data_IF_493728910171
#
_entry.id   IF_493728910171
#
_cell.length_a   1.000
_cell.length_b   1.000
_cell.length_c   1.000
_cell.angle_alpha   90.00
_cell.angle_beta   90.00
_cell.angle_gamma   90.00
#
_symmetry.space_group_name_H-M   'P 1'
#
loop_
_entity.id
_entity.type
_entity.pdbx_description
1 polymer ?
#
# COMPACT_ATOMS: atom_id res chain seq x y z
N UNK A 1 8.48 -73.54 58.68
CA UNK A 1 7.98 -72.51 59.61
C UNK A 1 9.22 -70.99 59.36
N UNK A 2 10.40 -71.37 59.26
CA UNK A 2 11.10 -70.02 58.91
C UNK A 2 11.21 -69.93 57.51
N UNK A 3 10.68 -70.90 56.56
CA UNK A 3 10.76 -69.94 55.30
C UNK A 3 9.39 -69.23 54.90
N UNK A 4 8.16 -69.95 55.38
CA UNK A 4 7.29 -69.78 55.16
C UNK A 4 6.98 -68.05 55.61
N UNK A 5 7.42 -67.58 57.01
CA UNK A 5 7.72 -66.02 57.34
C UNK A 5 8.58 -65.10 56.62
N UNK A 6 9.73 -65.69 56.01
CA UNK A 6 10.55 -64.80 55.12
C UNK A 6 9.77 -64.86 53.90
N UNK A 7 9.07 -65.57 53.42
CA UNK A 7 7.66 -65.83 52.04
C UNK A 7 7.05 -64.35 52.09
N UNK A 8 6.27 -64.60 53.51
CA UNK A 8 5.09 -63.54 53.85
C UNK A 8 5.79 -61.95 54.23
N UNK A 9 7.34 -62.22 54.41
CA UNK A 9 7.86 -60.83 54.64
C UNK A 9 7.92 -59.96 53.18
N UNK A 10 8.59 -60.72 52.44
CA UNK A 10 9.05 -60.75 50.95
C UNK A 10 7.90 -60.12 50.58
N UNK A 11 6.62 -60.71 50.42
CA UNK A 11 5.28 -60.39 49.61
C UNK A 11 4.94 -59.12 50.02
N UNK A 12 5.33 -58.75 51.47
CA UNK A 12 4.54 -57.84 51.90
C UNK A 12 5.52 -56.66 51.74
N UNK A 13 7.03 -56.98 51.84
CA UNK A 13 7.84 -55.45 51.44
C UNK A 13 7.44 -55.23 49.54
N UNK A 14 7.33 -56.26 48.85
CA UNK A 14 6.67 -56.11 47.32
C UNK A 14 5.03 -55.48 47.41
N UNK A 15 4.43 -56.01 48.37
CA UNK A 15 2.84 -54.86 48.41
C UNK A 15 3.46 -53.54 48.67
N UNK A 16 3.93 -53.22 50.05
CA UNK A 16 4.35 -51.85 50.05
C UNK A 16 5.27 -51.04 48.93
N UNK A 17 5.71 -51.78 48.72
CA UNK A 17 6.89 -51.24 47.42
C UNK A 17 6.03 -50.87 46.27
N UNK A 18 4.39 -51.71 45.55
CA UNK A 18 3.91 -51.30 44.62
C UNK A 18 2.86 -50.23 45.16
N UNK A 19 2.26 -50.32 46.20
CA UNK A 19 1.65 -49.19 46.83
C UNK A 19 1.84 -47.58 46.68
N UNK A 20 3.95 -47.89 47.12
CA UNK A 20 4.09 -46.58 47.16
C UNK A 20 4.21 -46.03 45.50
N UNK A 21 4.61 -47.07 44.84
CA UNK A 21 5.03 -46.90 43.24
C UNK A 21 3.32 -46.40 42.70
N UNK A 22 2.19 -46.90 43.03
CA UNK A 22 1.36 -46.44 42.34
C UNK A 22 0.54 -44.84 43.23
N UNK A 23 0.44 -45.00 44.32
CA UNK A 23 0.90 -43.49 44.97
C UNK A 23 2.10 -42.45 44.26
N UNK A 24 3.36 -42.40 43.61
CA UNK A 24 3.77 -41.72 43.35
C UNK A 24 3.64 -41.58 41.55
N UNK A 25 2.95 -42.35 41.17
CA UNK A 25 2.62 -42.77 39.57
C UNK A 25 1.00 -41.24 39.47
N UNK A 26 0.18 -41.77 40.26
CA UNK A 26 -0.95 -40.68 40.24
C UNK A 26 -0.44 -39.18 40.45
N UNK A 27 0.29 -38.82 41.85
CA UNK A 27 1.34 -37.60 41.95
C UNK A 27 1.96 -37.08 40.75
N UNK A 28 2.58 -37.93 39.99
CA UNK A 28 3.30 -37.14 39.11
C UNK A 28 1.82 -36.88 38.10
N UNK A 29 1.29 -37.95 37.66
CA UNK A 29 0.08 -37.47 36.23
C UNK A 29 -0.60 -36.55 37.07
N UNK A 30 -0.79 -36.60 38.51
CA UNK A 30 -1.53 -34.83 38.57
C UNK A 30 -1.23 -33.96 38.70
N UNK A 31 0.57 -33.87 39.11
CA UNK A 31 1.52 -32.57 38.23
C UNK A 31 1.59 -32.59 37.05
N UNK A 32 1.33 -33.75 36.28
CA UNK A 32 1.67 -33.46 34.51
C UNK A 32 0.86 -32.98 33.94
N UNK A 33 -0.77 -33.03 34.99
CA UNK A 33 -2.00 -32.19 34.39
C UNK A 33 -2.03 -30.97 34.72
N UNK A 34 -1.59 -30.51 35.76
CA UNK A 34 -1.81 -28.98 36.08
C UNK A 34 -0.90 -28.41 35.52
N UNK A 35 0.70 -28.72 35.04
CA UNK A 35 1.44 -27.96 34.38
C UNK A 35 1.21 -27.98 33.03
N UNK A 36 0.38 -29.06 32.38
CA UNK A 36 -0.54 -28.92 30.88
C UNK A 36 -1.49 -27.89 31.35
N UNK A 37 -2.14 -28.07 31.86
CA UNK A 37 -3.18 -26.49 32.33
C UNK A 37 -2.40 -25.24 32.24
N UNK A 38 -1.74 -24.98 33.33
CA UNK A 38 -0.98 -23.83 33.45
C UNK A 38 -0.38 -23.53 32.46
N UNK A 39 -0.02 -24.45 31.43
CA UNK A 39 0.86 -24.04 29.84
C UNK A 39 -0.24 -23.79 29.12
N UNK A 40 -1.10 -24.28 28.76
CA UNK A 40 -2.62 -23.73 28.37
C UNK A 40 -3.05 -22.50 28.73
N UNK A 41 -3.22 -22.41 29.59
CA UNK A 41 -3.85 -21.03 30.14
C UNK A 41 -3.05 -19.61 29.82
N UNK A 42 -1.66 -20.20 30.41
CA UNK A 42 -0.73 -19.17 30.15
C UNK A 42 -0.60 -18.36 28.29
N UNK A 43 -0.86 -19.64 27.51
CA UNK A 43 -0.92 -19.71 25.94
C UNK A 43 -2.19 -18.47 25.78
N UNK A 44 -3.29 -18.88 26.40
CA UNK A 44 -4.58 -18.20 26.12
C UNK A 44 -4.46 -16.70 26.86
N UNK A 45 -4.08 -16.44 27.94
CA UNK A 45 -3.76 -15.39 28.27
C UNK A 45 -2.81 -14.30 27.31
N UNK A 46 -1.51 -14.80 27.01
CA UNK A 46 -0.78 -14.54 25.75
C UNK A 46 -1.14 -14.32 23.97
N UNK A 47 -2.51 -14.88 24.26
CA UNK A 47 -3.00 -14.35 23.05
C UNK A 47 -4.19 -13.56 23.21
N UNK A 48 -4.97 -13.63 24.36
CA UNK A 48 -5.42 -12.32 24.64
C UNK A 48 -5.01 -10.70 24.47
N UNK A 49 -3.78 -10.41 25.42
CA UNK A 49 -2.53 -9.78 25.39
C UNK A 49 -2.36 -9.51 23.70
N UNK A 50 -1.71 -10.26 23.16
CA UNK A 50 -1.36 -10.01 21.77
C UNK A 50 -2.45 -9.37 20.89
N UNK A 51 -3.45 -9.96 20.95
CA UNK A 51 -5.23 -9.48 20.43
C UNK A 51 -5.54 -8.05 21.02
N UNK A 52 -5.14 -7.63 22.02
CA UNK A 52 -5.29 -6.47 22.94
C UNK A 52 -4.39 -5.60 22.00
N UNK A 53 -2.84 -5.67 21.93
CA UNK A 53 -1.80 -5.09 21.55
C UNK A 53 -2.06 -4.54 20.26
N UNK A 54 -2.31 -5.66 19.36
CA UNK A 54 -3.02 -5.49 17.98
C UNK A 54 -3.89 -4.55 17.29
N UNK A 55 -5.27 -4.39 18.41
CA UNK A 55 -5.88 -3.55 18.20
C UNK A 55 -5.41 -2.33 18.83
N UNK A 56 -4.84 -2.03 19.64
CA UNK A 56 -4.31 -0.81 20.00
C UNK A 56 -3.35 -0.68 19.15
N UNK A 57 -2.23 -0.99 18.46
CA UNK A 57 -1.40 -0.81 17.54
C UNK A 57 -2.22 -0.32 16.24
N UNK A 58 -3.67 -1.30 15.85
CA UNK A 58 -4.00 -0.78 14.40
C UNK A 58 -4.87 0.72 15.29
N UNK A 59 -5.00 0.28 15.93
CA UNK A 59 -6.11 2.09 16.55
C UNK A 59 -5.41 3.36 16.19
N UNK A 60 -3.69 2.94 16.92
CA UNK A 60 -3.09 4.07 17.06
C UNK A 60 -2.07 4.41 15.65
N UNK A 61 -2.23 3.44 14.66
CA UNK A 61 -1.71 3.45 13.43
C UNK A 61 -2.81 4.41 12.71
N UNK A 62 -4.25 3.85 12.80
CA UNK A 62 -5.59 4.68 11.65
C UNK A 62 -5.69 5.83 12.72
N UNK A 63 -5.27 6.17 13.44
CA UNK A 63 -5.39 7.53 14.25
C UNK A 63 -4.04 8.31 14.31
N UNK A 64 -3.17 8.28 14.23
CA UNK A 64 -1.92 8.56 14.57
C UNK A 64 -0.97 8.77 13.11
N UNK A 65 -1.00 7.68 12.60
CA UNK A 65 -0.44 7.66 10.86
C UNK A 65 -1.19 8.00 10.00
N UNK A 66 -1.92 7.26 9.90
CA UNK A 66 -2.63 7.15 8.46
C UNK A 66 -3.69 8.29 8.69
N UNK A 67 -4.12 9.37 9.06
CA UNK A 67 -4.74 10.49 9.64
C UNK A 67 -6.14 10.93 9.07
N UNK A 68 -6.99 12.16 9.51
CA UNK A 68 -7.75 12.42 8.83
C UNK A 68 -8.38 11.78 7.04
N UNK A 69 -9.26 11.64 7.14
CA UNK A 69 -10.03 11.49 5.31
C UNK A 69 -9.03 12.32 4.40
N UNK A 70 -8.86 11.85 3.24
CA UNK A 70 -7.59 12.60 3.13
C UNK A 70 -8.21 13.87 2.48
N UNK A 71 -7.10 14.97 2.04
CA UNK A 71 -8.24 16.41 1.42
C UNK A 71 -8.37 16.08 0.49
N UNK A 72 -9.37 16.59 0.11
CA UNK A 72 -10.29 16.59 -1.46
C UNK A 72 -9.85 17.52 -2.09
N UNK A 73 -9.73 17.03 -3.24
CA UNK A 73 -9.15 18.17 -4.53
C UNK A 73 -10.55 18.97 -5.28
N UNK A 74 -9.93 19.98 -5.19
CA UNK A 74 -11.10 21.18 -6.09
C UNK A 74 -11.76 20.87 -7.30
N UNK A 75 -12.36 21.13 -7.33
CA UNK A 75 -13.49 20.46 -8.64
C UNK A 75 -12.77 21.06 -9.89
N UNK A 76 -12.97 20.29 -11.15
CA UNK A 76 -12.13 20.77 -12.32
C UNK A 76 -12.99 22.19 -12.80
N UNK A 77 -12.30 23.02 -13.27
CA UNK A 77 -12.28 24.77 -13.58
C UNK A 77 -12.65 24.33 -15.44
N UNK A 78 -11.86 24.32 -15.90
CA UNK A 78 -11.51 24.29 -16.91
C UNK A 78 -11.98 22.74 -17.85
N UNK A 79 -12.89 23.31 -18.95
CA UNK A 79 -12.82 21.71 -19.41
C UNK A 79 -12.03 20.83 -20.52
N UNK A 80 -11.29 21.52 -20.91
CA UNK A 80 -10.41 21.31 -21.76
C UNK A 80 -9.25 20.02 -20.67
N UNK A 81 -9.59 20.35 -19.25
CA UNK A 81 -8.82 19.07 -18.58
C UNK A 81 -9.62 17.85 -18.83
N UNK A 82 -10.58 18.02 -19.47
CA UNK A 82 -11.39 16.52 -19.63
C UNK A 82 -11.60 15.80 -20.77
N UNK A 83 -10.86 16.69 -21.70
CA UNK A 83 -10.67 16.04 -22.83
C UNK A 83 -9.97 15.41 -23.51
N UNK A 84 -9.95 14.13 -23.94
CA UNK A 84 -9.38 13.32 -24.86
C UNK A 84 -8.15 13.21 -25.43
N UNK A 85 -7.00 13.08 -25.22
CA UNK A 85 -5.94 13.71 -25.95
C UNK A 85 -6.02 13.46 -27.42
N UNK A 86 -6.60 12.66 -27.96
CA UNK A 86 -6.89 12.49 -29.32
C UNK A 86 -7.97 14.08 -29.73
N UNK A 87 -8.77 14.13 -29.16
CA UNK A 87 -9.26 15.46 -29.37
C UNK A 87 -8.98 16.94 -29.23
N UNK A 88 -7.70 16.80 -28.04
CA UNK A 88 -7.10 17.77 -27.76
C UNK A 88 -6.20 17.79 -29.00
N UNK A 89 -5.61 17.09 -29.67
CA UNK A 89 -4.81 16.99 -30.27
C UNK A 89 -5.41 17.43 -32.03
N UNK A 90 -6.77 17.07 -32.26
CA UNK A 90 -7.90 17.16 -33.48
C UNK A 90 -7.68 18.84 -33.37
N UNK A 91 -8.62 19.46 -32.50
CA UNK A 91 -8.56 20.93 -31.89
C UNK A 91 -7.63 21.80 -31.99
N UNK A 92 -6.12 21.22 -31.44
CA UNK A 92 -5.09 21.78 -31.58
C UNK A 92 -5.19 22.36 -33.09
N UNK A 93 -5.01 20.75 -33.90
CA UNK A 93 -4.27 20.78 -35.36
C UNK A 93 -5.37 21.78 -36.75
N UNK A 94 -6.83 21.67 -35.93
CA UNK A 94 -7.57 22.46 -36.19
C UNK A 94 -7.62 24.24 -35.87
N UNK A 95 -6.84 24.54 -35.16
CA UNK A 95 -6.51 25.97 -34.68
C UNK A 95 -7.48 26.40 -33.52
N UNK A 96 -8.75 25.14 -33.31
CA UNK A 96 -10.08 25.42 -32.20
C UNK A 96 -9.41 25.75 -30.81
N UNK A 97 -7.81 25.27 -30.79
CA UNK A 97 -7.68 25.98 -29.38
C UNK A 97 -5.94 25.88 -29.63
N UNK A 98 -5.13 27.01 -28.87
CA UNK A 98 -4.08 26.45 -28.87
C UNK A 98 -2.83 25.47 -28.18
N UNK A 99 -1.96 24.92 -28.60
CA UNK A 99 -1.28 24.29 -27.57
C UNK A 99 -0.83 25.10 -26.60
N UNK A 100 -0.25 25.95 -26.37
CA UNK A 100 -0.07 27.06 -25.34
C UNK A 100 -1.51 27.28 -23.94
N UNK A 101 -2.31 27.35 -24.55
CA UNK A 101 -3.79 27.00 -23.97
C UNK A 101 -3.41 26.04 -23.42
N UNK A 102 -3.75 25.06 -23.60
CA UNK A 102 -3.93 23.66 -23.30
C UNK A 102 -2.87 23.31 -22.05
N UNK A 103 -1.52 23.16 -22.72
CA UNK A 103 -0.64 23.43 -21.81
C UNK A 103 -0.30 23.92 -20.44
N UNK A 104 -0.88 25.53 -20.61
CA UNK A 104 -1.01 25.95 -19.56
C UNK A 104 -2.11 26.08 -18.44
N UNK A 105 -3.37 25.63 -19.01
CA UNK A 105 -4.43 24.77 -18.08
C UNK A 105 -4.39 23.40 -17.67
N UNK A 106 -3.71 22.81 -18.14
CA UNK A 106 -2.69 21.71 -17.37
C UNK A 106 -1.70 22.31 -15.82
N UNK A 107 -0.80 22.89 -16.64
CA UNK A 107 -0.08 23.64 -15.49
C UNK A 107 -0.92 24.63 -14.54
N UNK A 108 -1.12 25.26 -14.86
CA UNK A 108 -2.43 25.30 -13.35
C UNK A 108 -2.94 24.53 -12.60
N UNK A 109 -3.90 23.38 -13.46
CA UNK A 109 -4.17 22.74 -12.72
C UNK A 109 -2.98 21.57 -11.56
N UNK A 110 -2.31 21.45 -12.23
CA UNK A 110 -0.98 21.06 -11.33
C UNK A 110 -0.68 21.99 -10.17
N UNK A 111 -0.65 23.22 -10.47
CA UNK A 111 -0.31 24.31 -9.67
C UNK A 111 -1.35 24.34 -8.13
N UNK A 112 -2.12 23.85 -8.45
CA UNK A 112 -3.60 23.87 -7.27
C UNK A 112 -3.60 22.46 -7.09
N UNK A 113 -3.66 21.48 -7.39
CA UNK A 113 -3.78 19.84 -7.04
C UNK A 113 -2.52 19.22 -6.47
N UNK A 114 -1.10 19.51 -7.03
CA UNK A 114 -0.09 18.86 -6.44
C UNK A 114 0.60 19.59 -4.77
N UNK A 115 0.27 20.60 -4.24
CA UNK A 115 0.01 20.52 -2.79
C UNK A 115 -1.22 19.41 -2.31
N UNK A 116 -1.52 19.04 -2.86
CA UNK A 116 -2.86 18.01 -2.10
C UNK A 116 -2.67 17.01 -2.38
N UNK A 117 -2.26 16.17 -3.31
CA UNK A 117 -1.68 14.78 -3.56
C UNK A 117 -0.65 14.67 -4.12
N UNK A 118 0.44 15.35 -3.88
CA UNK A 118 2.14 15.37 -4.14
C UNK A 118 2.47 14.43 -5.20
N UNK A 119 1.88 14.75 -6.58
CA UNK A 119 1.92 13.54 -7.99
C UNK A 119 3.09 13.98 -8.93
N UNK A 120 3.79 15.65 -8.65
CA UNK A 120 4.74 15.99 -9.88
C UNK A 120 6.12 16.51 -8.90
N UNK A 121 6.91 15.64 -9.31
CA UNK A 121 8.43 16.33 -8.58
C UNK A 121 8.93 16.65 -9.13
N UNK A 122 9.14 16.50 -10.40
CA UNK A 122 9.97 17.72 -10.95
C UNK A 122 8.95 18.36 -12.39
N UNK A 123 9.51 19.74 -12.56
CA UNK A 123 8.84 20.67 -13.61
C UNK A 123 9.30 20.66 -14.67
N UNK A 124 9.23 21.03 -15.62
CA UNK A 124 9.40 21.52 -16.78
C UNK A 124 8.70 22.17 -17.32
N UNK A 125 7.88 23.37 -16.44
CA UNK A 125 7.06 24.04 -16.98
C UNK A 125 7.17 25.19 -18.09
N UNK A 126 8.43 25.78 -18.05
CA UNK A 126 8.82 26.52 -18.51
C UNK A 126 9.77 26.30 -20.35
N UNK A 127 10.02 25.04 -20.43
CA UNK A 127 10.20 24.57 -21.37
C UNK A 127 9.20 23.66 -22.19
N UNK A 128 7.97 22.86 -21.61
CA UNK A 128 6.66 23.00 -21.94
C UNK A 128 6.01 23.97 -23.01
N UNK A 129 6.27 24.61 -22.22
CA UNK A 129 5.38 26.41 -22.73
C UNK A 129 5.96 27.09 -24.19
N UNK A 130 7.26 26.99 -24.13
CA UNK A 130 8.34 27.02 -25.47
C UNK A 130 7.95 26.04 -26.64
N UNK A 131 8.20 24.53 -26.45
CA UNK A 131 7.53 23.63 -27.02
C UNK A 131 6.45 23.71 -27.80
N UNK A 132 5.07 24.06 -26.98
CA UNK A 132 3.99 24.07 -27.10
C UNK A 132 3.65 25.57 -27.90
N UNK A 133 4.43 26.99 -27.96
CA UNK A 133 4.54 27.49 -28.93
C UNK A 133 5.04 27.65 -29.80
N UNK A 134 6.21 26.39 -29.92
CA UNK A 134 6.34 26.52 -31.39
C UNK A 134 5.91 25.05 -32.07
N UNK A 135 5.02 24.55 -31.27
CA UNK A 135 4.29 23.89 -32.17
C UNK A 135 2.72 24.21 -32.56
N UNK A 136 2.22 25.42 -32.13
CA UNK A 136 1.13 26.54 -32.49
C UNK A 136 1.58 27.66 -33.81
N UNK A 137 3.42 27.72 -33.93
CA UNK A 137 4.04 28.48 -35.08
C UNK A 137 3.73 27.51 -35.90
N UNK A 138 4.19 26.27 -35.91
CA UNK A 138 4.42 25.56 -36.67
C UNK A 138 2.81 24.79 -37.75
N UNK A 139 1.89 25.04 -36.92
CA UNK A 139 0.60 24.41 -36.99
C UNK A 139 -0.32 26.14 -37.81
N UNK A 140 0.33 27.41 -37.33
CA UNK A 140 0.02 28.52 -38.05
C UNK A 140 0.62 28.99 -39.48
N UNK A 141 1.94 28.10 -39.32
CA UNK A 141 2.97 28.53 -41.02
C UNK A 141 2.28 27.86 -42.33
N UNK A 142 1.12 27.14 -41.57
CA UNK A 142 0.63 26.50 -43.02
C UNK A 142 1.81 25.51 -44.23
N UNK A 143 2.65 25.13 -43.33
CA UNK A 143 3.69 24.54 -43.90
C UNK A 143 3.19 23.44 -44.47
N UNK A 144 2.42 22.44 -43.42
CA UNK A 144 2.47 21.17 -43.08
C UNK A 144 0.94 20.70 -43.49
N UNK A 145 -0.13 19.96 -44.28
CA UNK A 145 -0.98 19.92 -44.34
C UNK A 145 -1.77 19.11 -43.20
N UNK A 146 -3.20 19.55 -42.66
CA UNK A 146 -3.94 18.79 -41.73
C UNK A 146 -3.90 17.38 -41.31
N UNK A 147 -4.00 16.53 -42.52
CA UNK A 147 -3.62 15.41 -43.13
C UNK A 147 -2.10 14.94 -42.61
N UNK A 148 -1.53 15.68 -43.47
CA UNK A 148 0.15 14.88 -43.00
C UNK A 148 0.37 15.33 -41.28
N UNK A 149 0.02 16.45 -40.68
CA UNK A 149 0.15 16.16 -39.48
C UNK A 149 -0.64 15.30 -38.59
N UNK A 150 -1.73 15.25 -38.50
CA UNK A 150 -2.79 13.87 -38.19
C UNK A 150 -1.65 12.40 -38.44
N UNK A 151 -1.38 12.44 -40.05
CA UNK A 151 -0.51 11.10 -39.99
C UNK A 151 0.75 10.84 -39.54
N UNK A 152 1.46 12.32 -39.45
CA UNK A 152 3.11 12.33 -38.72
C UNK A 152 3.28 12.41 -37.90
N UNK A 153 2.67 13.68 -37.20
CA UNK A 153 2.52 14.16 -35.92
C UNK A 153 0.95 14.22 -34.84
N UNK A 154 0.57 12.89 -34.92
CA UNK A 154 -0.36 12.64 -34.52
C UNK A 154 -1.00 13.52 -32.96
N UNK A 155 -0.38 13.21 -32.16
CA UNK A 155 -0.52 14.45 -30.51
C UNK A 155 0.61 15.76 -30.83
N UNK A 156 0.78 16.14 -31.48
CA UNK A 156 1.51 17.18 -31.91
C UNK A 156 0.57 18.73 -30.67
N UNK A 157 1.95 19.27 -29.92
CA UNK A 157 1.12 20.01 -29.03
C UNK A 157 0.23 19.44 -27.95
N UNK A 158 -0.19 18.80 -27.89
CA UNK A 158 -0.46 17.77 -27.08
C UNK A 158 0.37 17.01 -25.49
N UNK A 159 0.16 17.90 -24.37
CA UNK A 159 0.88 17.87 -22.81
C UNK A 159 0.78 16.39 -22.34
N UNK A 160 2.30 15.88 -22.13
CA UNK A 160 2.12 14.48 -21.45
C UNK A 160 3.28 14.89 -20.48
N UNK A 161 2.97 13.44 -19.34
CA UNK A 161 3.81 13.56 -18.12
C UNK A 161 4.79 12.14 -18.78
N UNK A 162 5.42 12.36 -17.86
CA UNK A 162 6.56 10.76 -17.86
C UNK A 162 6.91 10.75 -16.55
N UNK A 163 7.47 9.11 -16.23
CA UNK A 163 7.59 8.49 -14.97
C UNK A 163 9.28 9.36 -14.54
N UNK A 164 9.47 9.32 -13.17
CA UNK A 164 10.42 9.88 -12.65
C UNK A 164 11.41 9.08 -12.91
N UNK A 165 11.52 8.22 -13.26
CA UNK A 165 12.43 6.95 -13.69
C UNK A 165 12.73 6.97 -14.80
N UNK A 166 12.56 7.47 -15.64
CA UNK A 166 12.69 7.88 -17.00
C UNK A 166 13.21 9.30 -17.36
N UNK A 167 14.63 9.22 -18.07
CA UNK A 167 15.71 10.04 -18.09
C UNK A 167 14.85 11.10 -19.54
N UNK A 168 15.26 12.18 -18.73
CA UNK A 168 14.39 13.41 -20.59
C UNK A 168 15.62 14.55 -20.24
N UNK A 169 15.85 14.64 -21.52
CA UNK A 169 16.61 15.78 -22.19
C UNK A 169 15.76 17.56 -21.72
N UNK A 170 16.78 18.06 -20.97
CA UNK A 170 16.49 19.54 -20.39
C UNK A 170 16.71 20.15 -21.62
#
# INVERSE_FOLDING_TARGET
MVNDINRVSEKFKNLVRSRNNQFKYQRFDKNMSEVKKKRSFVKIVLNIIHRFLTVIARFLYRNLIYGEKGKIVPPIKNLLLLEPASVLAMKIRTQKVTSVEVVRAFIERIKEVNPIINCVVAERFSDALKEAAEADKLIGSGTISLEELARNKPFLGVPISTKDCIAIKE
#
